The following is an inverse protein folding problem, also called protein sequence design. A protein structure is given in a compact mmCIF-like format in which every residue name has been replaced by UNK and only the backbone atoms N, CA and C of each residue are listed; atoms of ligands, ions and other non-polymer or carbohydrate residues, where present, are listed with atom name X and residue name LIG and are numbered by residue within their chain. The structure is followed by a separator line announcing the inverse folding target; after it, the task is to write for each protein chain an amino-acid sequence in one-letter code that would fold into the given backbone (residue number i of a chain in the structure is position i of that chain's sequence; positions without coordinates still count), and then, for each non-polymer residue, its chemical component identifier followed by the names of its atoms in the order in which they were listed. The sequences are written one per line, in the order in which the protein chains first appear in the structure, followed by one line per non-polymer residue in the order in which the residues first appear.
data_IF_306197419583
#
_entry.id   IF_306197419583
#
_cell.length_a   1.000
_cell.length_b   1.000
_cell.length_c   1.000
_cell.angle_alpha   90.00
_cell.angle_beta   90.00
_cell.angle_gamma   90.00
#
_symmetry.space_group_name_H-M   'P 1'
#
loop_
_entity.id
_entity.type
_entity.pdbx_description
1 polymer ?
#
# COMPACT_ATOMS: atom_id res chain seq x y z
N UNK A 1 16.11 32.32 9.36
CA UNK A 1 17.18 33.32 10.50
C UNK A 1 17.04 34.23 8.52
N UNK A 2 16.67 35.55 9.27
CA UNK A 2 16.64 36.68 8.37
C UNK A 2 18.02 37.35 8.54
N UNK A 3 19.17 36.74 7.98
CA UNK A 3 19.99 36.94 7.43
C UNK A 3 20.49 38.98 6.69
N UNK A 4 20.10 40.08 7.72
CA UNK A 4 20.67 41.23 6.79
C UNK A 4 21.98 41.16 5.84
N UNK A 5 21.36 41.28 4.64
CA UNK A 5 22.36 41.50 3.20
C UNK A 5 23.15 42.63 3.49
N UNK A 6 24.46 42.47 3.37
CA UNK A 6 24.40 44.40 3.11
C UNK A 6 24.10 44.91 1.69
N UNK A 7 24.42 46.28 1.99
CA UNK A 7 24.25 47.20 1.18
C UNK A 7 25.19 46.99 -0.12
N UNK A 8 25.07 46.73 -1.37
CA UNK A 8 25.69 46.42 -2.53
C UNK A 8 25.37 47.89 -3.34
N UNK A 9 26.05 48.30 -3.92
CA UNK A 9 25.84 48.98 -5.44
C UNK A 9 26.15 48.62 -6.38
N UNK A 10 25.68 48.84 -7.97
CA UNK A 10 25.91 47.79 -9.52
C UNK A 10 26.86 48.19 -9.20
N UNK A 11 27.79 47.53 -9.42
CA UNK A 11 29.77 47.95 -10.04
C UNK A 11 30.71 47.71 -8.45
N UNK A 12 30.47 47.18 -7.26
CA UNK A 12 30.90 46.53 -6.52
C UNK A 12 31.68 45.42 -7.17
N UNK A 13 33.00 45.76 -6.62
CA UNK A 13 34.11 44.00 -6.59
C UNK A 13 33.77 43.38 -5.55
N UNK A 14 33.11 41.85 -5.75
CA UNK A 14 33.33 41.20 -4.89
C UNK A 14 34.06 39.80 -5.06
N UNK A 15 34.78 39.53 -3.72
CA UNK A 15 35.54 38.28 -3.93
C UNK A 15 35.53 37.04 -3.49
N UNK A 16 35.38 35.97 -4.46
CA UNK A 16 34.86 34.69 -4.74
C UNK A 16 35.46 33.88 -3.50
N UNK A 17 34.77 34.13 -2.16
CA UNK A 17 35.00 33.17 -1.23
C UNK A 17 34.85 31.77 -1.58
N UNK A 18 33.92 31.01 -2.19
CA UNK A 18 33.87 29.83 -2.76
C UNK A 18 32.98 29.94 -3.70
N UNK A 19 33.73 28.28 -4.59
CA UNK A 19 32.38 27.77 -5.87
C UNK A 19 32.06 26.33 -4.79
N UNK A 20 30.55 26.25 -5.02
CA UNK A 20 30.63 25.02 -4.36
C UNK A 20 29.58 24.52 -5.66
N UNK A 21 29.52 23.44 -6.44
CA UNK A 21 28.68 22.85 -7.45
C UNK A 21 27.83 22.00 -6.73
N UNK A 22 26.66 22.29 -6.98
CA UNK A 22 25.02 21.63 -6.37
C UNK A 22 24.65 20.85 -7.36
N UNK A 23 24.62 19.87 -7.65
CA UNK A 23 23.62 19.08 -8.51
C UNK A 23 22.38 18.87 -7.83
N UNK A 24 21.29 19.28 -7.74
CA UNK A 24 19.77 18.47 -7.49
C UNK A 24 19.13 17.86 -8.62
N UNK A 25 18.07 17.11 -7.78
CA UNK A 25 17.56 16.07 -8.59
C UNK A 25 15.89 16.82 -8.52
N UNK A 26 14.99 16.59 -9.26
CA UNK A 26 13.83 17.06 -9.30
C UNK A 26 13.13 16.11 -8.50
N UNK A 27 12.32 16.43 -7.18
CA UNK A 27 11.65 15.61 -6.35
C UNK A 27 10.22 15.41 -7.30
N UNK A 28 9.61 14.15 -6.71
CA UNK A 28 8.33 13.85 -7.30
C UNK A 28 7.38 15.11 -6.08
N UNK A 29 5.83 15.00 -7.25
CA UNK A 29 5.34 15.46 -5.89
C UNK A 29 4.88 15.27 -4.18
N UNK A 30 5.17 15.79 -3.31
CA UNK A 30 4.95 15.41 -1.92
C UNK A 30 3.86 14.86 -1.82
N UNK A 31 3.20 13.68 -1.40
CA UNK A 31 1.82 12.90 -0.82
C UNK A 31 1.65 13.97 0.39
N UNK A 32 0.21 14.00 0.14
CA UNK A 32 -0.63 14.59 1.44
C UNK A 32 -0.86 13.87 2.06
N UNK A 33 -0.41 15.18 3.80
CA UNK A 33 -0.65 14.98 4.94
C UNK A 33 -2.25 15.05 5.18
N UNK A 34 -2.41 14.99 6.33
CA UNK A 34 -4.41 15.04 6.63
C UNK A 34 -4.50 16.23 6.60
N UNK A 35 -3.69 17.31 7.26
CA UNK A 35 -3.75 18.68 6.84
C UNK A 35 -3.74 19.59 5.59
N UNK A 36 -2.75 19.29 5.01
CA UNK A 36 -2.58 19.03 3.52
C UNK A 36 -3.84 18.73 2.61
N UNK A 37 -4.28 17.24 3.11
CA UNK A 37 -5.90 17.05 2.18
C UNK A 37 -7.08 17.78 2.49
N UNK A 38 -6.86 18.48 3.97
CA UNK A 38 -8.26 18.92 4.27
C UNK A 38 -7.91 20.64 3.44
N UNK A 39 -6.66 21.11 3.67
CA UNK A 39 -6.77 22.02 2.82
C UNK A 39 -7.24 22.26 0.95
N UNK A 40 -6.90 21.02 0.73
CA UNK A 40 -7.40 20.94 -0.53
C UNK A 40 -8.61 20.91 -0.87
N UNK A 41 -9.58 19.87 -0.13
CA UNK A 41 -10.81 19.88 0.00
C UNK A 41 -11.25 20.95 0.42
N UNK A 42 -11.06 21.80 1.08
CA UNK A 42 -11.49 22.99 1.42
C UNK A 42 -11.32 24.04 0.35
N UNK A 43 -10.32 24.06 -0.27
CA UNK A 43 -9.95 24.92 -1.62
C UNK A 43 -10.66 24.26 -2.93
N UNK A 44 -11.17 23.39 -2.80
CA UNK A 44 -12.02 22.59 -4.34
C UNK A 44 -13.30 22.60 -3.66
N UNK A 45 -14.07 23.60 -2.14
CA UNK A 45 -14.93 23.38 -2.09
C UNK A 45 -15.51 21.90 -2.16
N UNK A 46 -15.38 21.08 -1.59
CA UNK A 46 -15.50 19.59 -1.01
C UNK A 46 -15.70 19.42 0.33
N UNK A 47 -16.63 19.82 1.03
CA UNK A 47 -17.22 19.30 1.95
C UNK A 47 -17.09 20.63 3.07
N UNK A 48 -17.39 20.40 4.17
CA UNK A 48 -17.27 21.44 5.25
C UNK A 48 -16.66 21.77 6.70
N UNK A 49 -16.65 22.39 7.39
CA UNK A 49 -15.75 22.17 8.21
C UNK A 49 -16.48 21.04 9.69
N UNK A 50 -17.30 20.43 9.87
CA UNK A 50 -18.39 19.62 10.31
C UNK A 50 -17.60 18.31 9.39
N UNK A 51 -17.16 17.87 8.49
CA UNK A 51 -17.14 16.69 7.56
C UNK A 51 -15.84 16.55 6.97
N UNK A 52 -14.42 17.11 7.13
CA UNK A 52 -13.20 17.20 6.94
C UNK A 52 -12.45 16.17 7.78
N UNK A 53 -13.14 15.79 9.08
CA UNK A 53 -12.52 15.03 9.83
C UNK A 53 -12.95 14.06 9.56
N UNK A 54 -14.31 13.44 8.87
CA UNK A 54 -15.34 12.09 8.91
C UNK A 54 -14.93 11.93 7.64
N UNK A 55 -15.07 12.41 6.77
CA UNK A 55 -14.16 12.64 5.22
C UNK A 55 -12.93 11.37 5.25
N UNK A 56 -11.84 12.37 6.38
CA UNK A 56 -10.57 11.38 5.83
C UNK A 56 -10.72 10.15 7.14
N UNK A 57 -11.44 10.06 8.56
CA UNK A 57 -11.40 9.07 9.30
C UNK A 57 -12.18 7.96 8.31
N UNK A 58 -13.31 8.12 7.43
CA UNK A 58 -14.05 6.98 6.52
C UNK A 58 -12.94 6.23 5.24
N UNK A 59 -12.53 7.40 5.10
CA UNK A 59 -10.93 6.81 3.90
C UNK A 59 -10.33 5.77 4.55
N UNK A 60 -9.49 6.10 5.64
CA UNK A 60 -8.80 5.40 6.49
C UNK A 60 -9.47 4.24 7.37
N UNK A 61 -10.63 4.19 7.40
CA UNK A 61 -11.30 2.79 8.22
C UNK A 61 -11.98 1.94 6.99
N UNK A 62 -12.08 2.21 5.72
CA UNK A 62 -12.58 1.48 4.80
C UNK A 62 -11.31 0.91 3.91
N UNK A 63 -10.54 1.21 4.43
CA UNK A 63 -8.83 1.14 4.17
C UNK A 63 -8.52 1.84 2.08
N UNK A 64 -9.51 2.69 1.83
CA UNK A 64 -8.95 3.29 0.78
C UNK A 64 -8.10 3.75 0.97
N UNK A 65 -7.11 4.45 2.13
CA UNK A 65 -5.77 5.02 2.22
C UNK A 65 -5.32 4.58 3.27
N UNK A 66 -4.25 4.38 3.22
CA UNK A 66 -2.99 3.96 4.26
C UNK A 66 -2.13 5.34 4.77
N UNK A 67 -1.77 5.24 6.07
CA UNK A 67 -0.85 6.07 6.73
C UNK A 67 0.68 5.93 6.80
N UNK A 68 1.57 6.28 6.21
CA UNK A 68 3.14 6.18 5.99
C UNK A 68 3.75 7.26 6.41
N UNK A 69 4.11 7.18 7.62
CA UNK A 69 5.43 8.60 8.15
C UNK A 69 4.11 9.76 8.03
N UNK A 70 2.95 9.44 8.30
CA UNK A 70 2.17 10.68 8.77
C UNK A 70 1.94 11.84 7.62
N UNK A 71 2.33 10.81 6.16
CA UNK A 71 1.34 11.12 4.84
C UNK A 71 0.45 9.88 4.32
N UNK A 72 -0.34 10.34 3.34
CA UNK A 72 -1.36 9.25 3.01
C UNK A 72 -1.13 9.02 1.82
N UNK A 73 -1.33 7.08 1.59
CA UNK A 73 -0.91 6.75 0.31
C UNK A 73 -2.21 5.98 -0.29
N UNK A 74 -2.58 5.64 -1.54
CA UNK A 74 -3.97 5.15 -1.81
C UNK A 74 -3.06 3.43 -1.72
N UNK A 75 -4.20 2.85 -1.14
CA UNK A 75 -4.38 1.54 -0.69
C UNK A 75 -4.78 0.73 -2.37
N UNK A 76 -4.53 -0.69 -1.90
CA UNK A 76 -4.75 -1.23 -3.70
C UNK A 76 -6.20 -1.08 -4.41
N UNK A 77 -6.96 -1.42 -2.88
CA UNK A 77 -8.49 -1.64 -3.56
C UNK A 77 -9.11 0.16 -3.62
N UNK A 78 -7.92 1.21 -3.80
CA UNK A 78 -8.73 3.08 -3.89
C UNK A 78 -8.72 2.76 -5.52
N UNK A 79 -7.71 1.64 -6.15
CA UNK A 79 -7.68 2.10 -7.29
C UNK A 79 -8.98 0.96 -8.23
N UNK A 80 -9.03 0.02 -7.64
CA UNK A 80 -10.24 -1.09 -8.62
C UNK A 80 -11.94 -0.41 -8.50
N UNK A 81 -11.52 0.94 -7.36
CA UNK A 81 -12.96 1.30 -7.03
C UNK A 81 -13.06 2.98 -7.48
N UNK A 82 -12.09 3.54 -7.55
CA UNK A 82 -12.19 4.98 -8.69
C UNK A 82 -12.08 4.61 -9.99
N UNK A 83 -11.27 3.57 -10.31
CA UNK A 83 -11.27 2.83 -11.93
C UNK A 83 -13.16 2.56 -12.12
N UNK A 84 -13.73 1.72 -11.45
CA UNK A 84 -14.99 1.67 -11.61
C UNK A 84 -16.01 2.53 -11.68
N UNK A 85 -15.79 3.36 -10.78
CA UNK A 85 -16.46 4.88 -10.33
C UNK A 85 -16.54 5.90 -11.65
N UNK A 86 -15.19 6.24 -12.46
CA UNK A 86 -14.83 6.74 -13.36
C UNK A 86 -15.09 5.91 -14.82
N UNK A 87 -15.16 4.99 -14.57
CA UNK A 87 -15.68 4.12 -16.09
C UNK A 87 -17.08 4.23 -15.92
N UNK A 88 -18.22 3.95 -14.89
CA UNK A 88 -19.58 4.29 -15.11
C UNK A 88 -20.60 5.40 -14.37
N UNK A 89 -19.67 5.96 -13.63
CA UNK A 89 -20.41 7.48 -12.87
C UNK A 89 -19.83 8.20 -12.63
N UNK A 90 -19.02 8.95 -13.81
CA UNK A 90 -18.38 9.92 -13.78
C UNK A 90 -18.81 11.61 -13.35
N UNK A 91 -19.85 11.38 -13.78
CA UNK A 91 -20.19 12.73 -13.52
C UNK A 91 -20.92 13.00 -11.41
N UNK A 92 -20.59 11.95 -11.10
CA UNK A 92 -21.23 12.22 -9.87
C UNK A 92 -19.49 11.92 -9.02
N UNK A 93 -18.67 11.50 -9.12
CA UNK A 93 -17.43 11.45 -8.97
C UNK A 93 -16.33 12.57 -9.07
N UNK A 94 -17.49 13.74 -10.22
CA UNK A 94 -16.53 14.75 -10.23
C UNK A 94 -16.42 16.05 -9.60
N UNK A 95 -15.28 16.14 -9.26
CA UNK A 95 -15.15 17.81 -8.26
C UNK A 95 -15.88 19.20 -8.39
N UNK A 96 -15.97 19.11 -9.59
CA UNK A 96 -16.90 20.17 -9.49
C UNK A 96 -18.52 20.04 -9.52
N UNK A 97 -18.86 19.07 -9.89
CA UNK A 97 -20.57 18.67 -9.46
C UNK A 97 -20.40 18.60 -7.85
N UNK A 98 -19.63 17.48 -7.29
CA UNK A 98 -19.58 17.37 -6.08
C UNK A 98 -19.88 18.66 -5.18
N UNK A 99 -18.66 19.79 -5.81
CA UNK A 99 -18.70 21.45 -4.67
C UNK A 99 -20.09 21.73 -4.94
N UNK A 100 -20.84 21.66 -6.43
CA UNK A 100 -21.94 22.50 -6.66
C UNK A 100 -23.42 21.66 -5.63
N UNK A 101 -22.60 20.52 -5.42
CA UNK A 101 -24.06 19.76 -4.76
C UNK A 101 -23.65 20.37 -3.10
N UNK A 102 -22.53 20.51 -2.63
CA UNK A 102 -22.44 21.18 -1.47
C UNK A 102 -22.74 22.75 -1.53
N UNK A 103 -22.28 23.16 -2.18
CA UNK A 103 -23.34 24.84 -2.51
C UNK A 103 -24.81 24.51 -2.30
N UNK A 104 -25.17 23.87 -3.23
CA UNK A 104 -26.82 23.59 -3.17
C UNK A 104 -27.66 23.30 -2.04
N UNK A 105 -26.81 22.61 -1.16
CA UNK A 105 -27.36 21.78 0.18
C UNK A 105 -27.11 23.27 1.11
N UNK A 106 -26.33 23.88 0.90
CA UNK A 106 -26.38 25.51 1.55
C UNK A 106 -27.25 25.98 1.48
N UNK A 107 -27.72 26.52 -0.02
CA UNK A 107 -28.88 26.79 -0.62
C UNK A 107 -30.26 26.69 0.04
N UNK A 108 -30.44 25.21 0.35
CA UNK A 108 -31.25 24.94 1.20
C UNK A 108 -31.25 25.45 2.41
N UNK A 109 -30.57 25.42 2.84
CA UNK A 109 -30.04 25.25 4.31
C UNK A 109 -30.53 27.35 4.79
N UNK A 110 -30.32 27.92 3.87
CA UNK A 110 -30.70 29.41 4.10
C UNK A 110 -31.88 29.66 3.32
N UNK A 111 -32.40 28.84 3.09
CA UNK A 111 -33.96 29.10 2.16
C UNK A 111 -33.96 29.97 0.50
N UNK A 112 -32.87 29.96 0.06
CA UNK A 112 -32.76 29.98 -0.84
C UNK A 112 -33.18 29.55 -2.51
N UNK A 113 -33.50 28.11 -1.83
CA UNK A 113 -33.54 26.66 -2.65
C UNK A 113 -34.63 25.49 -2.31
N UNK A 114 -35.61 24.92 -3.25
CA UNK A 114 -36.68 24.33 -2.74
C UNK A 114 -36.01 22.72 -2.45
N UNK A 115 -35.88 22.00 -1.56
CA UNK A 115 -35.29 21.10 -1.81
C UNK A 115 -36.04 19.84 -2.42
N UNK A 116 -37.05 19.71 -2.68
CA UNK A 116 -37.69 18.51 -3.43
C UNK A 116 -37.47 19.21 -4.69
N UNK A 117 -37.39 20.10 -5.15
CA UNK A 117 -36.84 20.41 -6.92
C UNK A 117 -35.39 20.24 -7.01
N UNK A 118 -34.62 20.50 -6.08
CA UNK A 118 -33.06 20.02 -6.14
C UNK A 118 -32.69 18.47 -6.24
N UNK A 119 -33.58 17.65 -5.32
CA UNK A 119 -33.85 16.28 -5.02
C UNK A 119 -34.31 15.35 -6.21
N UNK A 120 -35.22 16.16 -7.03
CA UNK A 120 -35.56 15.33 -8.20
C UNK A 120 -34.41 15.73 -9.46
N UNK A 121 -34.39 16.69 -9.46
CA UNK A 121 -32.85 17.22 -10.33
C UNK A 121 -31.54 16.22 -10.25
N UNK A 122 -31.65 16.16 -9.26
CA UNK A 122 -30.31 15.24 -8.83
C UNK A 122 -30.31 13.25 -9.11
N UNK A 123 -31.60 13.33 -8.66
CA UNK A 123 -32.03 11.83 -8.41
C UNK A 123 -32.17 10.75 -9.60
N UNK A 124 -33.21 12.22 -10.80
CA UNK A 124 -33.20 11.51 -12.12
C UNK A 124 -32.30 10.79 -12.81
N UNK A 125 -31.30 11.79 -13.00
CA UNK A 125 -30.56 11.29 -13.81
C UNK A 125 -29.19 10.52 -13.48
N UNK A 126 -29.07 10.83 -11.89
CA UNK A 126 -28.39 10.05 -11.45
C UNK A 126 -28.59 8.10 -11.10
N UNK A 127 -29.83 7.86 -11.12
CA UNK A 127 -30.69 7.02 -11.14
C UNK A 127 -30.42 6.14 -12.38
N UNK A 128 -30.49 6.66 -13.44
CA UNK A 128 -30.25 6.27 -14.79
C UNK A 128 -29.06 5.91 -15.09
N UNK A 129 -28.62 6.77 -14.28
CA UNK A 129 -26.44 6.28 -14.59
C UNK A 129 -26.47 4.54 -13.96
N UNK A 130 -26.65 5.02 -12.94
CA UNK A 130 -26.80 3.67 -11.69
C UNK A 130 -27.30 2.70 -12.37
N UNK A 131 -28.74 2.73 -12.75
CA UNK A 131 -29.39 1.60 -13.78
C UNK A 131 -28.85 1.02 -14.54
N UNK A 132 -27.83 1.85 -15.52
CA UNK A 132 -26.51 1.54 -16.64
C UNK A 132 -25.84 1.61 -16.13
N UNK A 133 -24.74 1.68 -15.21
CA UNK A 133 -24.28 1.10 -14.44
C UNK A 133 -23.55 -0.22 -14.27
N UNK A 134 -25.04 -0.77 -13.61
CA UNK A 134 -25.23 -1.77 -12.90
C UNK A 134 -25.90 -3.31 -14.00
N UNK A 135 -26.21 -2.58 -15.12
CA UNK A 135 -26.38 -3.59 -16.14
C UNK A 135 -25.26 -3.73 -16.55
N UNK A 136 -24.25 -2.52 -17.15
CA UNK A 136 -23.42 -3.34 -17.70
C UNK A 136 -22.25 -3.81 -16.52
N UNK A 137 -21.84 -3.80 -15.26
CA UNK A 137 -21.26 -4.52 -14.35
C UNK A 137 -21.52 -5.82 -14.02
N UNK A 138 -23.26 -6.22 -14.72
CA UNK A 138 -23.35 -7.30 -14.72
C UNK A 138 -22.85 -8.04 -16.01
N UNK A 139 -23.24 -7.68 -17.00
CA UNK A 139 -22.67 -8.24 -18.01
C UNK A 139 -20.96 -8.19 -18.53
N UNK A 140 -20.00 -7.22 -17.68
CA UNK A 140 -18.85 -7.28 -17.54
C UNK A 140 -18.23 -8.25 -16.54
N UNK A 141 -19.18 -9.24 -15.87
CA UNK A 141 -18.36 -10.19 -14.92
C UNK A 141 -18.09 -11.48 -15.45
N UNK A 142 -16.86 -11.17 -15.70
CA UNK A 142 -15.62 -12.00 -15.97
C UNK A 142 -15.66 -13.50 -15.09
N UNK A 143 -15.78 -14.32 -15.53
CA UNK A 143 -16.23 -15.88 -14.97
C UNK A 143 -15.10 -15.56 -13.52
N UNK A 144 -15.82 -15.58 -12.70
CA UNK A 144 -14.77 -15.46 -11.55
C UNK A 144 -13.77 -17.06 -11.99
N UNK A 145 -12.91 -16.54 -11.93
CA UNK A 145 -11.81 -17.80 -12.16
C UNK A 145 -11.78 -18.81 -11.09
N UNK A 146 -12.55 -20.09 -11.96
CA UNK A 146 -12.79 -21.13 -10.86
C UNK A 146 -11.41 -21.32 -10.14
N UNK A 147 -11.53 -21.13 -8.66
CA UNK A 147 -10.25 -21.54 -7.75
C UNK A 147 -11.06 -23.00 -7.74
N UNK A 148 -9.75 -24.24 -7.56
CA UNK A 148 -10.12 -25.16 -8.35
C UNK A 148 -11.06 -25.83 -6.78
N UNK A 149 -12.34 -26.29 -7.02
CA UNK A 149 -13.03 -26.75 -5.96
C UNK A 149 -12.81 -28.36 -6.02
N UNK A 150 -11.56 -28.90 -5.34
CA UNK A 150 -11.11 -29.52 -4.91
C UNK A 150 -12.33 -30.08 -3.20
N UNK A 151 -13.12 -31.30 -4.37
CA UNK A 151 -13.85 -32.13 -3.49
C UNK A 151 -13.42 -33.05 -2.61
N UNK A 152 -13.66 -33.08 -1.18
CA UNK A 152 -14.05 -34.24 -0.48
C UNK A 152 -13.16 -34.20 0.56
N UNK A 153 -13.59 -34.70 1.27
CA UNK A 153 -13.31 -35.52 2.98
C UNK A 153 -12.48 -34.70 3.96
N UNK A 154 -13.25 -34.70 5.07
CA UNK A 154 -13.18 -34.76 6.74
C UNK A 154 -11.89 -35.73 6.91
N UNK A 155 -10.74 -35.61 7.51
CA UNK A 155 -9.94 -36.18 7.60
C UNK A 155 -9.05 -35.54 8.24
N UNK A 156 -8.55 -36.00 9.42
CA UNK A 156 -7.42 -35.39 10.38
C UNK A 156 -6.38 -34.39 9.66
N UNK A 157 -6.46 -33.45 10.46
CA UNK A 157 -5.49 -31.80 10.36
C UNK A 157 -3.69 -32.71 10.48
N UNK A 158 -3.56 -32.70 9.16
CA UNK A 158 -2.25 -32.59 8.83
C UNK A 158 -1.66 -31.30 8.07
N UNK A 159 -0.96 -30.65 9.29
CA UNK A 159 -0.08 -29.47 8.91
C UNK A 159 0.33 -29.92 7.76
N UNK A 160 -0.01 -28.59 6.67
CA UNK A 160 0.85 -28.44 5.58
C UNK A 160 2.63 -27.42 5.73
N UNK A 161 3.35 -28.52 5.87
CA UNK A 161 4.52 -28.08 6.24
C UNK A 161 4.82 -26.83 5.36
N UNK A 162 4.72 -26.01 5.73
CA UNK A 162 4.79 -24.44 4.56
C UNK A 162 6.94 -25.01 4.60
N UNK A 163 7.59 -25.00 3.36
CA UNK A 163 8.54 -24.97 2.67
C UNK A 163 8.89 -23.74 3.13
N UNK A 164 10.00 -24.22 3.70
CA UNK A 164 11.04 -22.48 3.99
C UNK A 164 11.34 -22.12 2.57
N UNK A 165 11.04 -20.76 2.04
CA UNK A 165 11.67 -20.17 1.07
C UNK A 165 13.17 -20.10 1.30
N UNK A 166 14.23 -20.53 0.88
CA UNK A 166 15.42 -20.13 0.71
C UNK A 166 16.13 -19.35 -0.39
N UNK A 167 16.49 -18.25 0.29
CA UNK A 167 17.54 -17.23 -1.12
C UNK A 167 18.02 -17.84 -2.08
N UNK A 168 18.50 -19.18 -2.23
CA UNK A 168 19.67 -19.60 -3.13
C UNK A 168 18.30 -20.57 -3.86
N UNK A 169 17.25 -20.71 -3.97
CA UNK A 169 16.64 -21.51 -4.85
C UNK A 169 16.29 -20.90 -6.42
N UNK A 170 16.75 -21.59 -6.79
CA UNK A 170 16.85 -21.36 -8.66
C UNK A 170 18.38 -20.50 -8.99
N UNK A 171 19.22 -20.68 -7.99
CA UNK A 171 20.90 -20.60 -8.28
C UNK A 171 21.32 -21.44 -9.13
N UNK A 172 22.19 -21.54 -10.00
CA UNK A 172 23.03 -22.24 -10.64
C UNK A 172 23.72 -23.04 -9.81
N UNK A 173 23.73 -24.38 -9.74
CA UNK A 173 24.52 -25.65 -8.77
C UNK A 173 25.98 -25.18 -9.07
N UNK A 174 26.81 -25.58 -8.01
CA UNK A 174 27.65 -25.17 -7.71
C UNK A 174 29.01 -26.24 -8.49
N UNK A 175 28.01 -27.61 -8.56
CA UNK A 175 28.64 -29.23 -8.37
C UNK A 175 28.70 -29.04 -10.08
N UNK A 176 27.72 -28.95 -10.73
CA UNK A 176 27.67 -29.28 -12.38
C UNK A 176 27.79 -27.84 -13.20
N UNK A 177 27.47 -26.78 -12.62
CA UNK A 177 27.41 -25.76 -13.25
C UNK A 177 26.53 -25.74 -14.45
N UNK A 178 25.38 -26.31 -14.47
CA UNK A 178 25.06 -26.45 -15.63
C UNK A 178 23.40 -26.72 -14.99
N UNK A 179 22.91 -27.38 -13.65
CA UNK A 179 21.74 -27.79 -12.95
C UNK A 179 21.39 -26.44 -12.20
N UNK A 180 20.06 -26.47 -11.75
CA UNK A 180 19.60 -25.27 -10.99
C UNK A 180 18.77 -25.82 -9.54
N UNK A 181 19.31 -25.13 -8.58
CA UNK A 181 18.85 -25.61 -7.19
C UNK A 181 17.38 -25.49 -6.97
N UNK A 182 16.84 -26.72 -6.51
CA UNK A 182 15.48 -26.75 -6.23
C UNK A 182 15.58 -27.29 -4.67
N UNK A 183 14.24 -26.54 -4.00
CA UNK A 183 13.65 -26.83 -2.78
C UNK A 183 13.32 -28.45 -2.39
N UNK A 184 13.85 -29.13 -2.35
CA UNK A 184 13.30 -30.37 -1.67
C UNK A 184 12.72 -31.21 -0.56
N UNK A 185 11.68 -31.91 -0.39
CA UNK A 185 11.54 -32.60 1.31
C UNK A 185 11.98 -33.65 1.37
N UNK A 186 12.75 -34.45 2.04
CA UNK A 186 13.05 -35.41 2.80
C UNK A 186 12.89 -36.01 4.46
N UNK A 187 13.43 -37.61 4.60
CA UNK A 187 13.02 -37.61 5.75
C UNK A 187 13.57 -37.06 7.22
N UNK A 188 14.79 -36.68 6.86
CA UNK A 188 15.23 -35.38 7.18
C UNK A 188 15.41 -33.64 7.76
N UNK A 189 14.08 -33.40 7.03
CA UNK A 189 13.65 -32.28 6.53
C UNK A 189 13.94 -31.19 5.13
N UNK A 190 13.73 -29.96 5.19
CA UNK A 190 13.64 -30.07 3.83
C UNK A 190 15.43 -29.38 3.28
N UNK A 191 15.51 -29.77 1.98
CA UNK A 191 17.08 -30.04 1.54
C UNK A 191 16.90 -28.92 0.13
N UNK A 192 18.08 -28.10 -0.35
CA UNK A 192 17.95 -27.79 -1.84
C UNK A 192 18.99 -28.86 -2.44
N UNK A 193 18.25 -29.64 -3.08
CA UNK A 193 19.20 -30.78 -4.73
C UNK A 193 19.10 -30.00 -5.82
N UNK A 194 20.18 -30.55 -6.74
CA UNK A 194 20.27 -29.98 -8.14
C UNK A 194 19.03 -30.43 -9.02
N UNK A 195 18.76 -29.90 -9.54
CA UNK A 195 17.51 -30.17 -10.85
C UNK A 195 18.44 -31.69 -11.63
N UNK A 196 19.40 -31.85 -11.54
CA UNK A 196 20.25 -33.23 -12.52
C UNK A 196 21.01 -33.77 -11.81
N UNK A 197 20.01 -34.57 -10.49
CA UNK A 197 20.62 -35.12 -9.60
C UNK A 197 20.26 -36.64 -10.65
N UNK A 198 19.02 -36.96 -11.51
CA UNK A 198 18.98 -38.16 -11.96
C UNK A 198 20.07 -38.32 -12.94
N UNK A 199 20.86 -37.46 -13.45
CA UNK A 199 21.94 -37.21 -14.58
C UNK A 199 23.20 -37.28 -14.14
N UNK A 200 23.61 -37.25 -12.50
CA UNK A 200 24.58 -38.02 -12.03
C UNK A 200 25.01 -36.78 -11.21
N UNK A 201 24.17 -35.42 -11.12
CA UNK A 201 24.79 -34.90 -10.09
C UNK A 201 24.51 -35.23 -7.96
N UNK A 202 25.07 -34.85 -7.73
CA UNK A 202 25.27 -35.61 -6.30
C UNK A 202 25.15 -34.31 -4.76
N UNK A 203 24.54 -33.19 -6.10
CA UNK A 203 24.45 -31.96 -4.64
C UNK A 203 23.54 -31.61 -3.85
N UNK A 204 23.79 -31.87 -2.57
CA UNK A 204 22.53 -31.43 -1.70
C UNK A 204 22.59 -30.78 -0.19
N UNK A 205 21.96 -29.72 -0.28
CA UNK A 205 22.83 -28.67 0.94
C UNK A 205 21.30 -28.30 2.16
N UNK A 206 21.35 -28.48 3.33
CA UNK A 206 20.50 -28.34 4.48
C UNK A 206 19.68 -26.53 4.46
N UNK A 207 18.45 -26.63 4.22
CA UNK A 207 17.98 -25.51 4.37
C UNK A 207 17.90 -24.76 5.87
N UNK A 208 18.52 -24.09 6.25
CA UNK A 208 18.89 -23.46 7.92
C UNK A 208 17.70 -22.75 8.55
N UNK A 209 17.18 -23.76 9.13
CA UNK A 209 15.74 -23.24 10.01
C UNK A 209 16.77 -22.53 11.22
N UNK A 210 17.27 -20.83 11.13
CA UNK A 210 18.08 -20.15 11.82
C UNK A 210 17.21 -20.37 13.27
N UNK A 211 18.31 -21.02 14.47
CA UNK A 211 17.93 -20.50 15.88
C UNK A 211 19.55 -19.95 15.90
N UNK A 212 19.31 -18.90 15.98
CA UNK A 212 20.53 -17.23 16.42
C UNK A 212 20.75 -18.03 17.50
N UNK A 213 22.21 -18.81 18.02
CA UNK A 213 22.81 -19.17 19.59
C UNK A 213 22.93 -18.06 20.20
N UNK A 214 21.72 -17.54 21.28
CA UNK A 214 22.15 -16.49 21.92
C UNK A 214 23.29 -17.85 23.08
N UNK A 215 24.43 -16.47 23.41
CA UNK A 215 25.61 -16.99 24.04
C UNK A 215 25.70 -16.97 25.24
N UNK A 216 25.21 -18.07 26.30
CA UNK A 216 25.07 -17.92 27.50
C UNK A 216 26.55 -18.51 27.90
N UNK A 217 27.26 -18.06 27.91
CA UNK A 217 28.24 -18.36 28.79
C UNK A 217 27.46 -17.96 30.67
N UNK A 218 27.66 -18.70 31.13
CA UNK A 218 28.85 -19.38 31.83
C UNK A 218 28.81 -19.19 33.33
N UNK A 219 27.79 -19.05 34.39
CA UNK A 219 28.04 -19.11 35.74
C UNK A 219 28.01 -20.23 36.59
N UNK A 220 28.72 -21.18 36.70
CA UNK A 220 28.32 -22.40 37.40
C UNK A 220 28.62 -22.50 38.93
N UNK A 221 27.46 -22.76 39.92
CA UNK A 221 27.36 -23.08 40.93
C UNK A 221 29.02 -23.61 41.97
N UNK A 222 29.10 -22.83 42.56
CA UNK A 222 29.78 -23.75 43.74
C UNK A 222 29.12 -23.65 45.36
N UNK A 223 28.13 -24.59 45.71
CA UNK A 223 27.61 -24.38 46.92
C UNK A 223 28.90 -25.01 47.74
N UNK A 224 29.34 -24.61 48.98
CA UNK A 224 30.29 -25.29 50.00
C UNK A 224 29.90 -24.01 50.91
N UNK A 225 29.27 -24.44 52.04
CA UNK A 225 28.91 -25.10 52.96
C UNK A 225 29.89 -24.74 54.44
N UNK A 226 28.76 -24.80 55.39
CA UNK A 226 29.31 -24.07 56.80
C UNK A 226 30.41 -23.09 57.71
N UNK A 227 29.79 -23.23 58.57
CA UNK A 227 30.40 -22.53 60.01
C UNK A 227 30.69 -21.42 60.19
N UNK A 228 30.54 -21.08 61.66
CA UNK A 228 31.02 -19.77 62.20
C UNK A 228 30.88 -18.63 62.28
#
# INVERSE_FOLDING_TARGET
ENAAMPDLVKGDLLTLHQLLPKQHFTQPPNRYTEAQLIGALKKLGLGRPSTYATIVETLKDRKYVGLEKKRLYPAPLRFQVCELLERHVQMVVDVGFTATMEENLDRIATGKTDRLTMMRQFYGPFKETVDQATAAAASERQPAARAPKSASKSGKRSRSKAVPKSDKVGQVCPQCQEGTLEAKSGKYGPFLGCSRYALGCTYTEKIGSGRKKRGASGYRKKRRSSSR
#
